data_IF_689126374829
#
_entry.id   IF_689126374829
#
_cell.length_a   1.000
_cell.length_b   1.000
_cell.length_c   1.000
_cell.angle_alpha   90.00
_cell.angle_beta   90.00
_cell.angle_gamma   90.00
#
_symmetry.space_group_name_H-M   'P 1'
#
loop_
_entity.id
_entity.type
_entity.pdbx_description
1 polymer ?
#
# COMPACT_ATOMS: atom_id res chain seq x y z
N UNK A 1 22.81 15.68 -22.72
CA UNK A 1 21.39 14.85 -21.76
C UNK A 1 21.06 14.01 -21.77
N UNK A 2 21.00 13.32 -20.71
CA UNK A 2 20.74 11.82 -20.27
C UNK A 2 19.25 12.33 -19.62
N UNK A 3 18.61 11.13 -20.11
CA UNK A 3 17.20 11.27 -19.82
C UNK A 3 17.31 9.80 -19.09
N UNK A 4 17.06 10.17 -17.60
CA UNK A 4 16.85 9.09 -16.70
C UNK A 4 15.88 7.92 -17.10
N UNK A 5 16.49 6.66 -17.28
CA UNK A 5 15.80 5.33 -17.89
C UNK A 5 14.54 5.15 -16.51
N UNK A 6 14.41 5.46 -15.25
CA UNK A 6 13.47 4.91 -14.68
C UNK A 6 12.17 5.84 -14.55
N UNK A 7 11.59 6.22 -15.73
CA UNK A 7 10.38 7.09 -16.02
C UNK A 7 9.59 6.33 -16.41
N UNK A 8 9.49 5.02 -16.32
CA UNK A 8 8.73 4.34 -16.36
C UNK A 8 8.13 3.25 -15.20
N UNK A 9 7.45 4.30 -14.05
CA UNK A 9 6.40 4.09 -13.53
C UNK A 9 5.59 5.25 -13.49
N UNK A 10 4.42 4.91 -14.04
CA UNK A 10 2.91 5.35 -13.36
C UNK A 10 3.11 5.39 -12.17
N UNK A 11 2.40 6.50 -11.61
CA UNK A 11 1.70 7.40 -10.11
C UNK A 11 1.66 6.40 -9.10
N UNK A 12 1.75 5.07 -8.78
CA UNK A 12 1.84 4.35 -7.92
C UNK A 12 3.06 4.67 -6.95
N UNK A 13 3.92 5.11 -8.11
CA UNK A 13 5.36 5.35 -7.13
C UNK A 13 5.95 6.64 -6.15
N UNK A 14 4.71 7.45 -5.90
CA UNK A 14 5.53 8.90 -4.92
C UNK A 14 4.90 8.77 -3.48
N UNK A 15 4.12 7.79 -3.30
CA UNK A 15 4.06 6.89 -1.85
C UNK A 15 4.58 6.33 -1.10
N UNK A 16 5.22 6.87 -0.16
CA UNK A 16 6.20 5.89 0.40
C UNK A 16 5.66 4.91 1.23
N UNK A 17 6.63 3.77 1.33
CA UNK A 17 5.89 2.51 1.40
C UNK A 17 5.78 2.24 3.05
N UNK A 18 5.72 3.30 3.76
CA UNK A 18 5.83 2.90 5.39
C UNK A 18 4.16 3.46 5.19
N UNK A 19 3.98 4.64 4.25
CA UNK A 19 2.75 5.13 4.32
C UNK A 19 1.73 4.91 3.88
N UNK A 20 2.08 4.02 3.21
CA UNK A 20 0.75 2.75 2.21
C UNK A 20 0.77 1.77 3.18
N UNK A 21 1.62 1.03 4.24
CA UNK A 21 1.78 0.18 5.17
C UNK A 21 0.76 0.73 6.58
N UNK A 22 0.45 1.89 6.42
CA UNK A 22 0.53 2.80 7.64
C UNK A 22 -1.47 2.75 7.08
N UNK A 23 -1.48 2.90 6.22
CA UNK A 23 -3.07 2.84 5.76
C UNK A 23 -4.08 1.52 5.68
N UNK A 24 -3.09 0.30 5.29
CA UNK A 24 -4.02 -0.63 5.52
C UNK A 24 -3.49 -1.09 6.97
N UNK A 25 -2.44 -0.70 7.94
CA UNK A 25 -2.51 -1.49 9.07
C UNK A 25 -3.86 -1.85 10.24
N UNK A 26 -4.60 -0.55 9.93
CA UNK A 26 -5.66 -0.39 10.55
C UNK A 26 -6.89 -1.20 10.06
N UNK A 27 -6.64 -1.13 8.65
CA UNK A 27 -7.66 -2.28 8.29
C UNK A 27 -7.51 -3.64 8.01
N UNK A 28 -6.30 -3.83 8.14
CA UNK A 28 -5.89 -5.22 8.40
C UNK A 28 -5.93 -5.82 9.70
N UNK A 29 -5.43 -5.14 11.00
CA UNK A 29 -5.83 -4.96 11.93
C UNK A 29 -7.42 -5.00 12.51
N UNK A 30 -8.23 -4.95 12.16
CA UNK A 30 -9.52 -4.88 12.02
C UNK A 30 -10.15 -5.98 11.33
N UNK A 31 -9.36 -6.52 10.07
CA UNK A 31 -9.72 -8.27 9.94
C UNK A 31 -9.62 -8.67 10.19
N UNK A 32 -8.07 -8.91 10.96
CA UNK A 32 -7.59 -9.97 12.10
C UNK A 32 -7.29 -9.53 12.91
N UNK A 33 -8.03 -9.25 13.86
CA UNK A 33 -7.68 -8.77 15.56
C UNK A 33 -6.53 -9.45 16.10
N UNK A 34 -6.12 -10.89 15.98
CA UNK A 34 -5.22 -11.79 15.98
C UNK A 34 -3.62 -11.51 15.66
N UNK A 35 -4.05 -10.47 14.10
CA UNK A 35 -2.61 -10.65 13.58
C UNK A 35 -1.96 -9.59 13.17
N UNK A 36 -1.08 -9.48 12.75
CA UNK A 36 -0.61 -7.65 12.25
C UNK A 36 0.41 -8.03 10.93
N UNK A 37 0.09 -6.78 10.54
CA UNK A 37 0.69 -6.56 9.92
C UNK A 37 2.53 -6.67 9.62
N UNK A 38 2.82 -6.43 10.91
CA UNK A 38 4.15 -6.68 10.74
C UNK A 38 4.68 -8.99 10.62
N UNK A 39 3.57 -8.94 11.41
CA UNK A 39 3.62 -10.71 11.18
C UNK A 39 3.40 -11.29 9.55
N UNK A 40 2.56 -10.71 9.39
CA UNK A 40 2.22 -10.72 7.78
C UNK A 40 3.35 -10.60 7.50
N UNK A 41 4.33 -9.68 7.67
CA UNK A 41 5.60 -9.40 7.00
C UNK A 41 6.51 -10.23 7.10
N UNK A 42 6.81 -10.86 7.86
CA UNK A 42 7.70 -12.12 8.38
C UNK A 42 7.17 -13.28 8.01
N UNK A 43 5.67 -13.57 7.57
CA UNK A 43 5.60 -14.54 7.13
C UNK A 43 5.30 -14.80 5.62
N UNK A 44 5.71 -13.57 5.18
CA UNK A 44 5.94 -13.31 3.93
C UNK A 44 6.79 -13.51 3.58
N UNK A 45 8.01 -13.69 4.14
CA UNK A 45 9.42 -13.88 3.63
C UNK A 45 9.51 -15.32 3.50
N UNK A 46 8.63 -15.92 3.93
CA UNK A 46 8.72 -17.82 3.96
C UNK A 46 7.70 -18.07 3.02
N UNK A 47 6.59 -17.44 3.21
CA UNK A 47 5.23 -18.52 2.63
C UNK A 47 5.28 -17.72 1.47
N UNK A 48 4.84 -18.31 0.08
CA UNK A 48 4.32 -17.65 -1.08
C UNK A 48 2.80 -17.33 -1.10
N UNK A 49 1.90 -17.86 -0.51
CA UNK A 49 0.99 -17.23 -0.29
C UNK A 49 0.53 -15.88 0.55
N UNK A 50 1.44 -16.08 1.93
CA UNK A 50 1.66 -14.74 2.45
C UNK A 50 2.41 -13.71 1.67
N UNK A 51 3.61 -13.91 0.72
CA UNK A 51 3.39 -12.87 -0.29
C UNK A 51 2.03 -12.31 -1.04
N UNK A 52 1.37 -13.12 -1.48
CA UNK A 52 0.55 -13.09 -2.15
C UNK A 52 0.09 -11.73 -1.81
N UNK A 53 -0.64 -12.04 -0.19
CA UNK A 53 -1.71 -11.69 0.54
C UNK A 53 -0.95 -10.03 0.76
N UNK A 54 0.28 -10.03 1.15
CA UNK A 54 1.14 -8.60 1.56
C UNK A 54 0.98 -8.12 0.10
N UNK A 55 1.02 -8.73 -1.40
CA UNK A 55 0.90 -7.57 -2.52
C UNK A 55 -0.32 -6.88 -2.81
N UNK A 56 -1.57 -7.49 -2.18
CA UNK A 56 -2.91 -7.48 -2.63
C UNK A 56 -3.25 -6.48 -1.41
N UNK A 57 -2.66 -6.58 -0.35
CA UNK A 57 -3.16 -5.02 0.64
C UNK A 57 -1.86 -4.47 0.20
N UNK A 58 -0.83 -4.45 0.03
CA UNK A 58 -0.48 -3.28 -0.98
C UNK A 58 -1.12 -2.28 -1.84
N UNK A 59 -1.61 -3.19 -2.77
CA UNK A 59 -2.92 -2.77 -3.87
C UNK A 59 -3.65 -2.04 -3.43
N UNK A 60 -4.27 -2.57 -2.69
CA UNK A 60 -5.13 -1.31 -1.54
C UNK A 60 -5.03 -0.72 -0.48
N UNK A 61 -3.39 -0.30 -0.59
CA UNK A 61 -3.36 1.17 -0.21
C UNK A 61 -2.87 2.11 -1.23
N UNK A 62 -2.50 1.37 -2.11
CA UNK A 62 -2.21 2.51 -3.32
C UNK A 62 -3.40 2.97 -3.86
N UNK A 63 -4.58 2.05 -3.86
CA UNK A 63 -6.20 2.34 -4.39
C UNK A 63 -6.18 3.44 -3.46
N UNK A 64 -6.66 3.21 -2.19
CA UNK A 64 -6.75 4.12 -0.96
C UNK A 64 -5.74 5.57 -1.22
N UNK A 65 -4.71 5.21 -1.35
CA UNK A 65 -4.18 6.04 -1.04
C UNK A 65 -4.28 7.22 -2.50
N UNK A 66 -4.78 7.03 -3.91
CA UNK A 66 -4.85 7.51 -4.36
C UNK A 66 -6.54 8.13 -4.60
N UNK A 67 -7.04 7.59 -3.89
CA UNK A 67 -8.95 7.73 -3.41
C UNK A 67 -8.54 8.87 -2.81
N UNK A 68 -8.04 9.10 -1.36
CA UNK A 68 -7.52 10.08 -0.53
C UNK A 68 -7.05 11.25 -1.28
N UNK A 69 -5.98 11.23 -2.36
CA UNK A 69 -5.83 12.12 -3.14
C UNK A 69 -6.92 13.25 -3.61
N UNK A 70 -7.83 11.68 -4.29
CA UNK A 70 -8.85 13.05 -5.50
C UNK A 70 -9.71 13.04 -3.98
N UNK A 71 -10.21 12.85 -2.95
CA UNK A 71 -11.01 13.39 -1.82
C UNK A 71 -10.73 14.71 -1.61
N UNK A 72 -9.64 14.52 -0.96
CA UNK A 72 -8.82 16.00 -0.90
C UNK A 72 -9.08 17.06 -1.84
N UNK A 73 -9.00 16.80 -3.42
CA UNK A 73 -9.54 17.36 -4.23
C UNK A 73 -11.00 18.18 -4.69
N UNK A 74 -12.28 18.02 -3.79
CA UNK A 74 -12.97 18.52 -3.79
C UNK A 74 -13.67 19.24 -2.28
N UNK A 75 -13.66 20.68 -2.29
CA UNK A 75 -14.72 21.18 -1.26
C UNK A 75 -15.98 20.66 -1.61
N UNK A 76 -16.81 20.22 -0.77
CA UNK A 76 -18.27 20.26 -0.24
C UNK A 76 -18.85 21.85 -0.09
N UNK A 77 -19.85 22.20 -1.20
CA UNK A 77 -20.47 22.75 -2.23
C UNK A 77 -21.23 23.76 -0.85
#
# INVERSE_FOLDING_TARGET
MRTDPHQHLDSAGAWDRTYLESLIREDFERCHPDDTLDDLKRRASFSKEDRGLLRDWMAVAAARAAATCTAKASPPR
#
